data_IF_532577765043
#
_entry.id   IF_532577765043
#
_cell.length_a   1.000
_cell.length_b   1.000
_cell.length_c   1.000
_cell.angle_alpha   90.00
_cell.angle_beta   90.00
_cell.angle_gamma   90.00
#
_symmetry.space_group_name_H-M   'P 1'
#
loop_
_entity.id
_entity.type
_entity.pdbx_description
1 polymer ?
#
# COMPACT_ATOMS: atom_id res chain seq x y z
N UNK A 1 21.94 10.25 -3.66
CA UNK A 1 20.66 10.28 -3.68
C UNK A 1 20.32 9.04 -3.58
N UNK A 2 18.77 8.77 -2.60
CA UNK A 2 18.04 7.92 -2.71
C UNK A 2 16.69 8.16 -2.26
N UNK A 3 15.79 7.13 -2.71
CA UNK A 3 14.16 6.97 -2.63
C UNK A 3 13.78 7.23 -1.32
N UNK A 4 13.97 8.57 -0.60
CA UNK A 4 13.34 8.43 0.87
C UNK A 4 12.08 8.04 1.16
N UNK A 5 10.81 8.12 0.14
CA UNK A 5 9.63 7.57 0.56
C UNK A 5 8.82 7.27 -0.51
N UNK A 6 7.97 6.43 -0.88
CA UNK A 6 6.69 6.58 -1.64
C UNK A 6 5.34 7.26 -0.80
N UNK A 7 4.99 8.32 -1.79
CA UNK A 7 3.63 8.43 -1.34
C UNK A 7 2.53 8.82 -2.20
N UNK A 8 1.27 8.39 -1.54
CA UNK A 8 0.16 7.89 -1.98
C UNK A 8 -0.93 8.98 -1.62
N UNK A 9 -1.37 9.95 -2.56
CA UNK A 9 -2.51 10.63 -2.08
C UNK A 9 -3.46 9.39 -2.14
N UNK A 10 -4.34 10.14 -1.13
CA UNK A 10 -5.45 9.41 -0.67
C UNK A 10 -6.69 9.80 -0.07
N UNK A 11 -8.02 9.72 0.01
CA UNK A 11 -8.89 10.10 0.48
C UNK A 11 -8.93 10.07 2.09
N UNK A 12 -8.70 9.01 2.15
CA UNK A 12 -8.82 8.16 4.03
C UNK A 12 -7.78 7.47 4.10
N UNK A 13 -6.63 8.38 4.81
CA UNK A 13 -5.50 7.48 5.16
C UNK A 13 -5.31 6.41 6.05
N UNK A 14 -5.93 6.15 7.24
CA UNK A 14 -6.06 5.27 8.08
C UNK A 14 -6.55 4.03 7.28
N UNK A 15 -7.33 3.85 7.19
CA UNK A 15 -8.11 3.04 6.15
C UNK A 15 -6.95 2.05 5.12
N UNK A 16 -6.50 3.04 4.15
CA UNK A 16 -5.70 2.63 3.21
C UNK A 16 -4.30 2.44 3.40
N UNK A 17 -3.82 3.03 4.78
CA UNK A 17 -3.00 2.75 4.96
C UNK A 17 -2.65 0.75 5.93
N UNK A 18 -3.66 0.88 6.44
CA UNK A 18 -4.20 -0.55 7.31
C UNK A 18 -4.02 -1.60 5.89
N UNK A 19 -4.67 -1.64 4.49
CA UNK A 19 -4.31 -2.38 3.57
C UNK A 19 -3.18 -2.73 2.94
N UNK A 20 -2.40 -1.29 3.20
CA UNK A 20 -1.07 -1.52 2.48
C UNK A 20 -0.16 -2.43 3.12
N UNK A 21 -0.50 -2.35 4.77
CA UNK A 21 0.10 -2.93 5.88
C UNK A 21 -0.17 -4.39 5.55
N UNK A 22 -1.36 -4.35 5.48
CA UNK A 22 -1.70 -5.95 5.36
C UNK A 22 -1.21 -6.72 4.55
N UNK A 23 -1.03 -5.94 3.12
CA UNK A 23 -1.11 -6.32 2.04
C UNK A 23 0.71 -6.13 1.33
N UNK A 24 1.40 -5.73 1.92
CA UNK A 24 3.01 -5.86 2.37
C UNK A 24 3.61 -6.65 3.40
N UNK A 25 2.74 -7.00 4.24
CA UNK A 25 3.07 -7.50 5.70
C UNK A 25 4.29 -6.99 6.14
N UNK A 26 3.92 -5.44 6.08
CA UNK A 26 4.40 -4.34 6.70
C UNK A 26 3.73 -3.67 8.07
N UNK A 27 4.01 -2.61 8.78
CA UNK A 27 3.08 -2.54 9.59
C UNK A 27 2.96 -0.83 9.84
N UNK A 28 1.70 -0.52 10.05
CA UNK A 28 1.27 1.28 10.00
C UNK A 28 2.53 1.54 11.51
N UNK A 29 3.11 2.69 11.62
CA UNK A 29 3.33 3.15 12.20
C UNK A 29 3.49 3.30 13.23
N UNK A 30 3.28 2.60 14.88
CA UNK A 30 2.70 2.88 16.02
C UNK A 30 2.81 4.47 16.57
N UNK A 31 1.51 4.75 17.35
CA UNK A 31 1.51 6.06 17.85
C UNK A 31 1.69 5.79 19.51
N UNK A 32 2.93 6.42 19.44
CA UNK A 32 2.88 6.36 20.88
C UNK A 32 3.06 7.90 21.74
N UNK A 33 3.13 8.14 22.77
CA UNK A 33 3.00 9.20 23.61
C UNK A 33 3.09 10.86 22.98
N UNK A 34 4.33 10.94 22.54
CA UNK A 34 5.01 11.78 21.78
C UNK A 34 4.24 12.09 20.72
N UNK A 35 3.88 10.95 19.73
CA UNK A 35 2.96 11.17 18.26
C UNK A 35 1.56 11.63 18.30
N UNK A 36 0.98 10.95 19.78
CA UNK A 36 -0.28 11.13 20.10
C UNK A 36 -0.54 12.95 20.82
N UNK A 37 0.67 13.25 21.19
CA UNK A 37 0.50 14.80 21.73
C UNK A 37 0.88 15.55 20.65
N UNK A 38 1.60 15.64 19.51
CA UNK A 38 1.68 16.16 18.28
C UNK A 38 0.42 16.47 17.97
N UNK A 39 0.19 14.74 17.54
CA UNK A 39 -1.36 15.31 16.69
C UNK A 39 -2.95 15.86 17.40
N UNK A 40 -2.81 15.76 18.90
CA UNK A 40 -3.48 16.67 19.81
C UNK A 40 -3.41 18.26 19.51
N UNK A 41 -2.27 18.45 19.51
CA UNK A 41 -1.47 19.95 19.22
C UNK A 41 -2.34 20.48 17.63
N UNK A 42 -2.60 19.68 16.93
CA UNK A 42 -3.28 19.70 16.11
C UNK A 42 -4.53 19.93 15.58
N UNK A 43 -5.66 19.10 17.06
CA UNK A 43 -6.76 19.07 17.18
C UNK A 43 -7.38 17.93 16.91
N UNK A 44 -6.28 17.05 16.76
CA UNK A 44 -6.82 15.77 16.36
C UNK A 44 -6.61 14.84 17.49
N UNK A 45 -7.79 14.27 17.89
CA UNK A 45 -7.61 13.39 19.31
C UNK A 45 -7.61 12.17 18.89
N UNK A 46 -7.78 11.91 17.48
CA UNK A 46 -7.75 10.12 17.40
C UNK A 46 -7.44 9.59 16.18
N UNK A 47 -6.41 9.28 16.41
CA UNK A 47 -5.78 8.50 14.94
C UNK A 47 -6.18 8.08 13.84
N UNK A 48 -7.00 7.55 14.00
CA UNK A 48 -8.03 7.48 12.84
C UNK A 48 -8.08 8.49 11.93
N UNK A 49 -8.21 10.08 12.72
CA UNK A 49 -8.70 11.00 11.71
C UNK A 49 -7.05 11.59 11.34
N UNK A 50 -5.98 10.72 11.46
CA UNK A 50 -4.79 11.53 11.03
C UNK A 50 -4.73 11.37 9.60
N UNK A 51 -4.62 13.17 9.14
CA UNK A 51 -4.39 12.87 7.44
C UNK A 51 -2.91 12.25 6.95
N UNK A 52 -2.14 11.81 7.57
CA UNK A 52 -0.87 11.32 7.31
C UNK A 52 -0.46 10.62 7.93
N UNK A 53 -0.56 9.01 7.45
CA UNK A 53 0.08 7.94 7.96
C UNK A 53 0.67 7.34 7.21
N UNK A 54 1.82 7.11 7.80
CA UNK A 54 2.55 5.91 8.02
C UNK A 54 3.19 4.84 7.62
N UNK A 55 3.29 3.67 6.75
CA UNK A 55 3.39 2.40 6.56
C UNK A 55 4.97 2.12 6.27
N UNK A 56 5.64 1.42 7.43
CA UNK A 56 7.40 0.80 7.70
C UNK A 56 7.26 -0.72 6.96
N UNK A 57 8.09 -0.56 6.20
CA UNK A 57 8.98 -1.61 6.03
C UNK A 57 9.45 -2.54 7.28
N UNK A 58 9.73 -4.09 7.38
CA UNK A 58 10.63 -4.78 8.39
C UNK A 58 11.35 -4.11 8.97
N UNK A 59 12.07 -3.90 10.25
CA UNK A 59 13.33 -3.16 10.74
C UNK A 59 14.44 -3.42 9.74
N UNK A 60 14.78 -4.84 8.84
CA UNK A 60 16.15 -5.34 8.27
C UNK A 60 15.76 -4.83 7.14
N UNK A 61 14.59 -3.78 6.49
CA UNK A 61 14.62 -3.63 5.17
C UNK A 61 15.47 -2.07 4.88
N UNK A 62 16.00 -1.85 3.96
CA UNK A 62 16.18 -1.19 3.18
C UNK A 62 14.95 -0.54 2.24
N UNK A 63 14.32 -0.85 2.21
CA UNK A 63 13.03 0.00 1.44
C UNK A 63 12.39 1.07 2.17
N UNK A 64 11.95 2.37 1.44
CA UNK A 64 11.44 3.64 1.67
C UNK A 64 10.12 3.17 2.17
N UNK A 65 9.96 4.05 3.06
CA UNK A 65 8.30 3.86 3.75
C UNK A 65 7.47 4.53 3.31
N UNK A 66 5.87 4.30 3.36
CA UNK A 66 5.06 4.21 2.28
C UNK A 66 3.86 5.84 3.30
N UNK A 67 4.02 6.73 2.64
CA UNK A 67 3.02 7.55 3.33
C UNK A 67 1.76 8.09 2.53
N UNK A 68 0.26 7.61 3.63
CA UNK A 68 -0.67 7.79 3.17
C UNK A 68 -1.32 8.95 3.43
N UNK A 69 -1.49 10.40 2.14
CA UNK A 69 -1.76 11.48 2.97
C UNK A 69 -3.04 12.16 1.96
N UNK A 70 -3.81 12.29 2.94
CA UNK A 70 -5.23 13.13 2.53
C UNK A 70 -5.03 14.07 1.56
N UNK A 71 -5.57 14.02 0.49
CA UNK A 71 -6.27 15.07 -0.26
C UNK A 71 -7.20 15.62 -0.71
N UNK A 72 -7.64 16.50 -1.31
CA UNK A 72 -9.24 16.91 -1.62
C UNK A 72 -9.48 16.56 -2.85
N UNK A 73 -8.23 16.17 -3.82
CA UNK A 73 -8.33 15.69 -5.42
C UNK A 73 -9.13 13.66 -5.06
N UNK A 74 -10.23 13.94 -6.00
CA UNK A 74 -10.23 12.16 -6.20
C UNK A 74 -9.80 12.00 -7.09
N UNK A 75 -9.84 10.57 -7.03
CA UNK A 75 -8.99 9.75 -7.98
C UNK A 75 -9.86 9.64 -9.35
N UNK A 76 -9.38 10.05 -10.53
CA UNK A 76 -10.53 9.93 -11.85
C UNK A 76 -9.52 9.27 -12.77
N UNK A 77 -8.28 9.60 -13.32
CA UNK A 77 -7.71 8.76 -13.99
C UNK A 77 -6.99 7.75 -13.75
N UNK A 78 -6.00 7.11 -14.84
CA UNK A 78 -5.32 5.75 -14.18
C UNK A 78 -4.13 6.41 -13.78
N UNK A 79 -3.76 5.91 -12.58
CA UNK A 79 -2.21 6.24 -11.99
C UNK A 79 -0.86 6.42 -12.93
N UNK A 80 -0.20 7.12 -12.86
CA UNK A 80 1.09 6.75 -14.03
C UNK A 80 2.20 6.63 -13.35
N UNK A 81 2.07 6.16 -12.10
CA UNK A 81 3.22 5.11 -11.53
C UNK A 81 2.35 4.38 -10.80
N UNK A 82 2.61 3.08 -10.70
CA UNK A 82 2.04 2.01 -9.53
C UNK A 82 3.46 1.31 -9.54
N UNK A 83 2.95 0.33 -7.94
CA UNK A 83 3.36 -0.62 -8.08
C UNK A 83 3.85 -1.81 -8.34
N UNK A 84 4.86 -2.83 -8.15
CA UNK A 84 4.35 -3.95 -9.10
C UNK A 84 5.23 -4.91 -7.60
N UNK A 85 4.06 -5.58 -7.60
CA UNK A 85 4.34 -6.60 -6.38
C UNK A 85 4.69 -8.18 -6.63
N UNK A 86 5.34 -8.65 -5.67
CA UNK A 86 5.66 -9.94 -6.16
C UNK A 86 5.14 -10.64 -5.28
N UNK A 87 4.37 -12.04 -5.43
CA UNK A 87 3.79 -12.83 -4.93
C UNK A 87 5.04 -14.04 -4.40
N UNK A 88 4.70 -14.30 -3.42
CA UNK A 88 5.35 -15.28 -2.32
C UNK A 88 5.71 -16.65 -2.99
N UNK A 89 4.53 -17.73 -3.13
CA UNK A 89 4.53 -18.98 -3.59
C UNK A 89 3.15 -19.41 -4.82
N UNK A 90 2.07 -18.52 -4.59
CA UNK A 90 1.10 -19.06 -6.05
C UNK A 90 0.42 -17.86 -6.26
N UNK A 91 0.70 -16.97 -7.35
CA UNK A 91 -0.51 -16.03 -7.57
C UNK A 91 -1.58 -15.51 -7.31
N UNK A 92 -2.27 -16.53 -7.76
CA UNK A 92 -3.69 -16.89 -7.56
C UNK A 92 -4.35 -16.74 -6.11
N UNK A 93 -3.45 -17.19 -5.50
CA UNK A 93 -3.67 -17.30 -3.76
C UNK A 93 -3.34 -15.99 -3.28
N UNK A 94 -2.66 -15.13 -3.59
CA UNK A 94 -2.04 -13.59 -3.17
C UNK A 94 -3.11 -12.99 -4.06
N UNK A 95 -3.61 -12.94 -4.86
CA UNK A 95 -4.50 -12.44 -5.28
C UNK A 95 -6.12 -12.38 -4.81
N UNK A 96 -6.41 -13.74 -4.15
CA UNK A 96 -7.30 -14.21 -3.74
C UNK A 96 -7.24 -13.27 -2.09
N UNK A 97 -5.90 -13.63 -1.34
CA UNK A 97 -5.87 -12.97 -0.12
C UNK A 97 -5.81 -11.22 -0.24
N UNK A 98 -5.61 -10.59 -1.20
CA UNK A 98 -5.69 -9.49 -1.29
C UNK A 98 -7.13 -9.00 -1.80
N UNK A 99 -8.10 -9.38 -2.51
CA UNK A 99 -9.65 -9.04 -2.74
C UNK A 99 -9.57 -9.25 -0.76
N UNK A 100 -9.54 -10.49 -0.09
CA UNK A 100 -10.33 -10.75 1.06
C UNK A 100 -9.70 -9.15 2.07
N UNK A 101 -8.88 -8.37 1.53
CA UNK A 101 -8.56 -7.11 2.38
C UNK A 101 -8.95 -6.04 1.87
N UNK A 102 -9.77 -6.11 0.78
CA UNK A 102 -10.53 -5.08 -0.28
C UNK A 102 -10.04 -4.62 -1.23
N UNK A 103 -9.13 -5.34 -1.78
CA UNK A 103 -8.84 -4.59 -3.55
C UNK A 103 -9.54 -5.48 -4.21
N UNK A 104 -9.59 -4.95 -5.42
CA UNK A 104 -10.48 -6.05 -6.70
C UNK A 104 -9.59 -6.28 -7.79
N UNK A 105 -9.75 -6.86 -8.41
CA UNK A 105 -9.45 -7.27 -9.81
C UNK A 105 -9.44 -6.34 -10.95
N UNK A 106 -8.72 -5.97 -11.58
CA UNK A 106 -8.86 -5.18 -12.87
C UNK A 106 -9.08 -5.66 -14.07
N UNK A 107 -8.14 -6.72 -14.12
CA UNK A 107 -7.62 -7.56 -15.22
C UNK A 107 -6.34 -8.24 -15.33
N UNK A 108 -6.78 -9.91 -15.66
CA UNK A 108 -5.13 -10.29 -15.81
C UNK A 108 -4.88 -9.91 -17.14
N UNK A 109 -3.07 -10.26 -17.24
CA UNK A 109 -2.78 -9.90 -18.42
C UNK A 109 -1.43 -10.78 -17.98
N UNK A 110 -0.81 -11.18 -19.74
CA UNK A 110 -0.01 -12.20 -19.77
C UNK A 110 1.25 -11.31 -21.01
N UNK A 111 2.54 -11.45 -20.90
CA UNK A 111 3.79 -11.29 -21.63
C UNK A 111 4.89 -12.18 -21.19
N UNK A 112 5.83 -11.40 -21.53
CA UNK A 112 7.30 -12.29 -21.70
C UNK A 112 7.87 -12.98 -20.22
N UNK A 113 6.94 -12.09 -19.24
CA UNK A 113 7.52 -12.41 -17.76
C UNK A 113 6.47 -13.82 -17.13
N UNK A 114 5.52 -14.42 -17.85
CA UNK A 114 4.23 -14.79 -17.93
C UNK A 114 3.03 -14.02 -17.92
N UNK A 115 1.95 -14.82 -16.77
CA UNK A 115 0.70 -14.17 -16.38
C UNK A 115 1.08 -12.90 -15.26
N UNK A 116 0.20 -11.73 -14.81
CA UNK A 116 0.45 -11.17 -13.46
C UNK A 116 -1.33 -10.75 -13.55
N UNK A 117 -1.71 -10.06 -12.40
CA UNK A 117 -2.72 -9.95 -12.11
C UNK A 117 -2.17 -8.07 -11.74
N UNK A 118 -3.40 -7.09 -12.76
CA UNK A 118 -3.49 -5.78 -12.18
C UNK A 118 -4.53 -5.55 -11.36
N UNK A 119 -4.20 -5.42 -10.44
CA UNK A 119 -5.16 -5.13 -9.40
C UNK A 119 -5.46 -3.61 -8.85
N UNK A 120 -6.54 -3.10 -8.06
CA UNK A 120 -7.35 -1.91 -7.63
C UNK A 120 -7.13 -1.86 -6.22
N UNK A 121 -6.45 -1.12 -5.85
CA UNK A 121 -6.40 -1.05 -3.95
C UNK A 121 -7.52 -0.57 -3.50
N UNK A 122 -8.32 0.21 -2.26
CA UNK A 122 -9.15 0.18 -1.95
C UNK A 122 -10.10 1.43 -2.42
N UNK A 123 -9.46 2.14 -2.91
CA UNK A 123 -9.36 3.27 -3.57
C UNK A 123 -9.14 3.87 -4.90
N UNK A 124 -9.24 2.31 -5.54
CA UNK A 124 -9.20 2.32 -6.78
C UNK A 124 -7.93 2.84 -7.16
N UNK A 125 -6.50 2.96 -6.85
CA UNK A 125 -5.35 2.83 -7.23
C UNK A 125 -4.86 1.44 -7.92
N UNK A 126 -4.05 1.33 -9.08
CA UNK A 126 -3.68 0.47 -9.92
C UNK A 126 -2.18 0.39 -9.39
N UNK A 127 -2.33 -1.48 -9.61
CA UNK A 127 -0.97 -1.96 -8.72
C UNK A 127 -0.97 -3.24 -9.42
N UNK A 128 0.17 -3.72 -9.65
CA UNK A 128 -0.03 -5.11 -10.26
C UNK A 128 0.45 -6.18 -9.24
N UNK A 129 -0.18 -7.54 -8.98
CA UNK A 129 0.78 -8.55 -8.15
C UNK A 129 1.27 -9.37 -10.03
N UNK A 130 2.36 -9.65 -9.35
CA UNK A 130 4.25 -10.35 -10.28
C UNK A 130 3.66 -11.54 -9.80
N UNK A 131 4.03 -12.43 -10.88
CA UNK A 131 4.11 -14.01 -10.15
C UNK A 131 5.41 -14.25 -9.41
N UNK A 132 5.76 -15.77 -8.68
CA UNK A 132 6.61 -16.03 -7.93
C UNK A 132 7.98 -15.70 -8.88
N UNK A 133 9.27 -15.66 -7.89
CA UNK A 133 10.41 -15.25 -8.61
C UNK A 133 10.83 -17.13 -9.18
N UNK A 134 10.95 -17.54 -10.73
CA UNK A 134 11.64 -18.59 -10.81
C UNK A 134 12.75 -19.32 -9.80
N UNK A 135 13.42 -18.16 -9.39
CA UNK A 135 14.97 -18.08 -9.11
C UNK A 135 14.47 -19.12 -7.42
N UNK A 136 13.81 -18.40 -6.99
CA UNK A 136 13.35 -19.01 -5.54
C UNK A 136 12.70 -20.21 -5.60
N UNK A 137 14.04 -21.16 -5.58
CA UNK A 137 13.46 -22.55 -5.65
C UNK A 137 13.37 -23.21 -4.02
#
# INVERSE_FOLDING_TARGET
>A
MRIDAVVLDCRDAAPLARFWAAALEWRVAPYDEEELARLASKGIFDPEEDPTVMVEPPDDSDLPVIFLVEVPEEKVVKNRMHLDLQAGEDLEAEVERLEGLGASIRNWAEGDGGMWCVMLDPEGNEFCVMPPDDDVA
#
